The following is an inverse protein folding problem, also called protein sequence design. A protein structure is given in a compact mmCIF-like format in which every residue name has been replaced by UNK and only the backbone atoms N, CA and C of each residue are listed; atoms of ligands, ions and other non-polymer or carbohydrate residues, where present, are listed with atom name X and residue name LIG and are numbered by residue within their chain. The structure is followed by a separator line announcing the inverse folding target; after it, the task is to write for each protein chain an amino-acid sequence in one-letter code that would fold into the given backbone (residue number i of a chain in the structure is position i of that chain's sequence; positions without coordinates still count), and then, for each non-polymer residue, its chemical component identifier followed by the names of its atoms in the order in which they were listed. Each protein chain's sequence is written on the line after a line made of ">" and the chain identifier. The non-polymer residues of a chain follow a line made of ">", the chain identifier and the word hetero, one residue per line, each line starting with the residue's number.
data_IF_759540124549
#
_entry.id   IF_759540124549
#
_cell.length_a   1.000
_cell.length_b   1.000
_cell.length_c   1.000
_cell.angle_alpha   90.00
_cell.angle_beta   90.00
_cell.angle_gamma   90.00
#
_symmetry.space_group_name_H-M   'P 1'
#
loop_
_entity.id
_entity.type
_entity.pdbx_description
1 polymer ?
#
# COMPACT_ATOMS: atom_id res chain seq x y z
N UNK A 1 8.95 -8.64 -16.65
CA UNK A 1 9.02 -9.10 -15.87
C UNK A 1 7.94 -8.38 -14.43
N UNK A 2 6.68 -9.14 -14.18
CA UNK A 2 5.99 -8.40 -13.18
C UNK A 2 7.29 -8.20 -11.92
N UNK A 3 6.99 -7.10 -11.15
CA UNK A 3 7.31 -7.07 -10.19
C UNK A 3 6.70 -6.92 -9.19
N UNK A 4 7.47 -7.73 -8.31
CA UNK A 4 6.20 -8.57 -7.05
C UNK A 4 6.51 -7.81 -5.39
N UNK A 5 7.46 -6.61 -5.92
CA UNK A 5 7.58 -5.94 -4.57
C UNK A 5 6.53 -5.30 -3.87
N UNK A 6 5.74 -5.02 -5.01
CA UNK A 6 4.26 -4.13 -3.78
C UNK A 6 3.30 -4.87 -3.15
N UNK A 7 3.57 -6.66 -3.72
CA UNK A 7 3.26 -7.50 -2.93
C UNK A 7 3.81 -7.98 -1.30
N UNK A 8 5.33 -8.35 -2.10
CA UNK A 8 6.14 -8.16 -0.72
C UNK A 8 6.06 -7.28 0.43
N UNK A 9 6.10 -5.92 -0.11
CA UNK A 9 5.99 -4.68 0.92
C UNK A 9 4.31 -5.14 1.91
N UNK A 10 3.20 -5.14 1.22
CA UNK A 10 2.24 -5.46 1.38
C UNK A 10 1.77 -6.57 2.70
N UNK A 11 2.72 -7.65 2.14
CA UNK A 11 2.52 -8.84 3.53
C UNK A 11 3.44 -8.66 4.63
N UNK A 12 5.04 -7.51 4.69
CA UNK A 12 5.50 -7.02 5.04
C UNK A 12 5.03 -6.09 6.27
N UNK A 13 3.97 -5.07 6.01
CA UNK A 13 3.24 -4.39 6.44
C UNK A 13 2.52 -4.85 7.25
N UNK A 14 1.33 -6.00 6.71
CA UNK A 14 0.96 -6.68 7.39
C UNK A 14 1.44 -7.83 8.50
N UNK A 15 2.72 -8.29 8.29
CA UNK A 15 3.24 -9.11 9.37
C UNK A 15 3.81 -8.37 10.47
N UNK A 16 3.55 -6.58 10.26
CA UNK A 16 4.10 -5.68 11.29
C UNK A 16 3.52 -5.21 12.25
N UNK A 17 1.74 -5.64 11.74
CA UNK A 17 0.97 -4.87 12.27
C UNK A 17 0.94 -3.42 11.72
N UNK A 18 1.34 -2.99 10.80
CA UNK A 18 1.17 -1.57 10.51
C UNK A 18 -0.49 -1.49 9.57
N UNK A 19 -1.28 -0.40 10.66
CA UNK A 19 -2.46 -0.24 10.02
C UNK A 19 -2.74 1.29 9.13
N UNK A 20 -1.75 1.56 8.82
CA UNK A 20 -1.96 3.26 8.31
C UNK A 20 -0.28 2.97 6.90
N UNK A 21 -1.23 3.31 5.63
CA UNK A 21 -0.37 3.28 4.84
C UNK A 21 -0.62 4.86 4.09
N UNK A 22 -0.03 6.11 4.45
CA UNK A 22 0.02 7.47 4.16
C UNK A 22 0.55 7.49 2.53
N UNK A 23 0.00 8.10 1.67
CA UNK A 23 1.05 8.30 0.06
C UNK A 23 0.50 9.86 -0.36
N UNK A 24 1.60 9.67 -1.43
CA UNK A 24 0.73 10.97 -2.49
C UNK A 24 0.46 10.56 -3.58
N UNK A 25 -0.61 10.68 -4.30
CA UNK A 25 -0.97 9.76 -5.57
C UNK A 25 0.17 10.12 -6.68
N UNK A 26 0.74 8.77 -6.96
CA UNK A 26 1.60 9.31 -8.11
C UNK A 26 1.19 7.65 -8.94
N UNK A 27 1.78 7.64 -9.90
CA UNK A 27 1.83 6.05 -10.69
C UNK A 27 2.78 4.93 -10.40
N UNK A 28 3.77 5.60 -9.66
CA UNK A 28 4.87 4.33 -9.12
C UNK A 28 3.92 3.63 -8.06
N UNK A 29 3.21 3.83 -7.19
CA UNK A 29 2.88 3.40 -6.50
C UNK A 29 1.25 2.99 -6.36
N UNK A 30 1.02 2.78 -7.42
CA UNK A 30 -1.05 2.70 -7.95
C UNK A 30 -1.02 1.76 -7.71
N UNK A 31 -0.29 -0.09 -8.12
CA UNK A 31 -0.89 -0.95 -7.76
C UNK A 31 -0.64 -1.94 -6.19
N UNK A 32 0.46 -1.04 -5.36
CA UNK A 32 0.44 -0.90 -3.82
C UNK A 32 -0.97 -0.27 -3.29
N UNK A 33 -1.09 0.87 -3.64
CA UNK A 33 -2.56 1.79 -2.84
C UNK A 33 -3.85 0.88 -3.34
N UNK A 34 -3.95 0.63 -4.40
CA UNK A 34 -4.85 -0.37 -4.61
C UNK A 34 -5.11 -1.63 -4.63
N UNK A 35 -3.82 -2.34 -3.84
CA UNK A 35 -4.04 -3.51 -2.78
C UNK A 35 -4.73 -3.02 -1.72
N UNK A 36 -3.98 -2.12 -0.96
CA UNK A 36 -4.39 -1.66 0.38
C UNK A 36 -5.72 -1.26 0.04
N UNK A 37 -6.07 -0.51 -0.66
CA UNK A 37 -7.85 -0.01 -1.01
C UNK A 37 -8.66 -1.26 -0.95
N UNK A 38 -8.21 -2.57 -0.97
CA UNK A 38 -9.24 -3.15 -1.27
C UNK A 38 -9.04 -4.47 -0.28
N UNK A 39 -8.09 -4.19 0.67
CA UNK A 39 -7.79 -4.73 1.72
C UNK A 39 -8.40 -4.15 3.29
N UNK A 40 -8.70 -5.45 3.80
CA UNK A 40 -9.15 -4.50 5.25
C UNK A 40 -7.97 -4.43 6.30
N UNK A 41 -6.88 -4.74 6.07
CA UNK A 41 -5.90 -4.84 7.02
C UNK A 41 -5.22 -3.66 7.11
N UNK A 42 -5.13 -2.32 6.03
CA UNK A 42 -4.25 -1.45 5.77
C UNK A 42 -5.18 -0.39 5.57
N UNK A 43 -5.87 0.77 6.28
CA UNK A 43 -5.95 2.06 5.82
C UNK A 43 -5.17 2.86 4.99
N UNK A 44 -5.64 3.45 4.00
CA UNK A 44 -5.11 3.97 3.18
C UNK A 44 -5.56 5.58 3.84
N UNK A 45 -3.99 6.48 3.14
CA UNK A 45 -4.31 7.87 3.45
C UNK A 45 -3.78 8.88 2.72
N UNK A 46 -4.01 9.54 1.72
CA UNK A 46 -4.13 10.39 0.73
C UNK A 46 -3.05 11.77 1.47
N UNK A 47 -2.30 12.01 1.35
CA UNK A 47 -1.59 13.07 1.50
C UNK A 47 -1.85 14.29 0.67
N UNK A 48 -2.18 15.38 0.54
CA UNK A 48 -2.72 16.67 0.07
C UNK A 48 -2.35 17.78 1.27
N UNK A 49 -1.67 18.85 -0.19
CA UNK A 49 -1.24 20.29 0.91
C UNK A 49 -2.35 21.05 0.64
#
# INVERSE_FOLDING_TARGET
>A
MRNDWEDQLYQLLIKHEVSLLPYVPDAGHAALISKADKGDEIATIVLST
#
